data_IF_428352494448
#
_entry.id   IF_428352494448
#
_cell.length_a   1.000
_cell.length_b   1.000
_cell.length_c   1.000
_cell.angle_alpha   90.00
_cell.angle_beta   90.00
_cell.angle_gamma   90.00
#
_symmetry.space_group_name_H-M   'P 1'
#
loop_
_entity.id
_entity.type
_entity.pdbx_description
1 polymer ?
#
# COMPACT_ATOMS: atom_id res chain seq x y z
N UNK A 1 4.40 15.30 -14.16
CA UNK A 1 4.84 14.46 -13.43
C UNK A 1 6.10 13.72 -13.60
N UNK A 2 7.04 13.72 -12.89
CA UNK A 2 8.42 13.08 -13.53
C UNK A 2 8.47 11.49 -13.82
N UNK A 3 7.34 10.73 -13.40
CA UNK A 3 7.41 9.46 -13.95
C UNK A 3 7.00 9.33 -15.46
N UNK A 4 6.00 10.06 -15.45
CA UNK A 4 5.33 10.01 -16.88
C UNK A 4 6.09 11.03 -17.52
N UNK A 5 6.78 11.81 -16.90
CA UNK A 5 8.54 12.11 -18.34
C UNK A 5 8.97 11.34 -18.80
N UNK A 6 9.47 9.85 -17.61
CA UNK A 6 10.09 8.80 -17.63
C UNK A 6 9.92 8.38 -19.01
N UNK A 7 8.27 8.00 -18.53
CA UNK A 7 7.58 6.65 -19.20
C UNK A 7 7.43 7.29 -21.12
N UNK A 8 7.46 8.39 -21.55
CA UNK A 8 7.51 9.13 -22.55
C UNK A 8 8.81 8.85 -23.21
N UNK A 9 10.14 8.64 -22.43
CA UNK A 9 11.08 8.46 -23.08
C UNK A 9 11.81 6.91 -23.00
N UNK A 10 10.89 5.91 -22.56
CA UNK A 10 11.17 5.04 -21.82
C UNK A 10 11.93 4.30 -20.94
N UNK A 11 12.31 5.11 -20.56
CA UNK A 11 12.71 4.98 -18.81
C UNK A 11 11.86 4.18 -18.10
N UNK A 12 11.80 2.95 -17.38
CA UNK A 12 11.08 2.55 -16.62
C UNK A 12 11.44 2.61 -15.29
N UNK A 13 10.68 3.43 -14.06
CA UNK A 13 10.89 3.25 -12.67
C UNK A 13 9.50 2.95 -12.21
N UNK A 14 10.11 1.87 -11.16
CA UNK A 14 9.09 1.47 -10.70
C UNK A 14 8.46 1.60 -9.91
N UNK A 15 6.82 1.19 -9.42
CA UNK A 15 6.22 1.71 -8.39
C UNK A 15 5.16 0.94 -8.41
N UNK A 16 4.43 1.22 -7.49
CA UNK A 16 3.03 0.15 -6.31
C UNK A 16 2.07 1.16 -6.63
N UNK A 17 1.99 2.59 -6.18
CA UNK A 17 1.12 2.72 -5.75
C UNK A 17 0.74 4.18 -6.73
N UNK A 18 1.26 4.13 -7.66
CA UNK A 18 1.47 4.87 -8.99
C UNK A 18 -0.04 4.55 -9.82
N UNK A 19 -0.85 4.97 -10.45
CA UNK A 19 -1.59 4.70 -11.35
C UNK A 19 -2.07 6.17 -12.20
N UNK A 20 -2.23 5.74 -13.58
CA UNK A 20 -2.27 7.12 -14.54
C UNK A 20 -3.95 7.88 -14.20
N UNK A 21 -4.37 7.02 -13.82
CA UNK A 21 -5.83 7.41 -13.58
C UNK A 21 -6.25 8.25 -12.20
N UNK A 22 -5.25 8.02 -10.87
CA UNK A 22 -5.38 7.97 -10.07
C UNK A 22 -4.39 9.39 -9.71
N UNK A 23 -5.01 10.42 -8.95
CA UNK A 23 -4.85 10.89 -7.94
C UNK A 23 -3.11 10.90 -7.42
N UNK A 24 -1.99 11.56 -7.66
CA UNK A 24 -0.87 11.09 -6.94
C UNK A 24 -0.79 10.74 -5.50
N UNK A 25 -0.06 9.86 -5.22
CA UNK A 25 -0.40 9.81 -3.63
C UNK A 25 0.78 9.64 -2.72
N UNK A 26 2.53 9.22 -3.29
CA UNK A 26 3.75 9.15 -3.41
C UNK A 26 3.72 7.99 -2.07
N UNK A 27 2.83 7.24 -1.60
CA UNK A 27 2.74 6.44 -0.66
C UNK A 27 3.58 5.44 -0.73
N UNK A 28 3.68 4.48 -1.79
CA UNK A 28 4.81 3.09 -1.94
C UNK A 28 6.24 3.59 -1.64
N UNK A 29 6.41 4.74 -1.86
CA UNK A 29 7.80 4.96 -1.97
C UNK A 29 8.74 4.32 -3.07
N UNK A 30 8.41 3.54 -3.63
CA UNK A 30 9.10 2.64 -4.72
C UNK A 30 9.52 3.53 -6.10
N UNK A 31 9.11 4.59 -6.16
CA UNK A 31 9.37 5.65 -7.47
C UNK A 31 10.18 6.48 -7.15
N UNK A 32 11.06 6.55 -6.21
CA UNK A 32 12.12 7.40 -5.72
C UNK A 32 13.40 7.39 -6.40
N UNK A 33 13.78 8.77 -7.13
CA UNK A 33 14.80 8.94 -7.68
C UNK A 33 15.48 9.87 -7.44
N UNK A 34 16.96 10.40 -7.83
CA UNK A 34 17.79 11.52 -7.25
C UNK A 34 17.33 12.20 -8.33
N UNK A 35 17.60 13.48 -7.75
CA UNK A 35 17.05 14.80 -8.09
C UNK A 35 18.13 16.00 -7.98
N UNK A 36 18.37 16.76 -8.93
CA UNK A 36 18.97 17.85 -9.10
C UNK A 36 18.25 18.90 -9.89
N UNK A 37 18.08 20.27 -8.83
CA UNK A 37 17.10 21.00 -9.08
C UNK A 37 18.25 22.72 -9.88
N UNK A 38 17.99 23.21 -10.74
CA UNK A 38 18.29 24.65 -10.85
C UNK A 38 18.01 25.45 -9.82
N UNK A 39 18.88 26.42 -8.92
CA UNK A 39 18.97 27.21 -8.36
C UNK A 39 18.22 28.42 -9.40
N UNK A 40 18.12 29.53 -8.08
CA UNK A 40 17.88 30.96 -8.62
C UNK A 40 18.76 31.62 -9.53
N UNK A 41 19.83 31.21 -9.03
CA UNK A 41 21.21 31.49 -9.82
C UNK A 41 21.68 30.60 -11.48
N UNK A 42 20.72 29.54 -11.57
CA UNK A 42 20.76 28.43 -12.85
C UNK A 42 21.68 27.83 -12.84
N UNK A 43 22.39 27.48 -10.98
CA UNK A 43 23.37 26.44 -10.77
C UNK A 43 22.34 25.25 -10.45
N UNK A 44 22.60 23.89 -11.06
CA UNK A 44 22.14 22.33 -10.72
C UNK A 44 22.69 22.11 -9.49
N UNK A 45 21.78 22.30 -8.15
CA UNK A 45 21.70 21.46 -7.08
C UNK A 45 21.53 20.26 -6.89
N UNK A 46 22.01 19.11 -5.98
CA UNK A 46 21.37 17.65 -6.19
C UNK A 46 20.83 18.53 -4.97
N UNK A 47 19.44 17.66 -4.62
CA UNK A 47 18.24 17.40 -3.22
C UNK A 47 18.88 16.47 -2.02
N UNK A 48 18.90 17.02 -1.64
CA UNK A 48 19.08 16.36 0.00
C UNK A 48 19.23 14.85 0.19
N UNK A 49 17.90 15.09 -0.17
CA UNK A 49 17.31 13.20 -0.45
C UNK A 49 16.58 12.89 -1.66
N UNK A 50 16.52 11.40 -1.84
CA UNK A 50 15.63 11.06 -3.25
C UNK A 50 13.82 11.60 -3.46
N UNK A 51 13.20 11.46 -4.11
CA UNK A 51 12.34 12.41 -4.48
C UNK A 51 11.43 11.36 -4.61
N UNK A 52 9.89 11.37 -4.60
CA UNK A 52 9.00 10.28 -5.67
C UNK A 52 8.55 10.68 -6.57
N UNK A 53 9.19 10.51 -8.07
CA UNK A 53 9.15 10.51 -9.63
C UNK A 53 7.27 10.56 -9.71
N UNK A 54 6.21 9.82 -8.62
CA UNK A 54 5.04 9.72 -9.16
C UNK A 54 4.27 11.39 -8.68
N UNK A 55 4.90 12.08 -7.89
CA UNK A 55 4.49 13.36 -6.93
C UNK A 55 5.43 14.43 -7.61
N UNK A 56 6.29 14.57 -8.15
CA UNK A 56 6.78 15.08 -7.78
C UNK A 56 6.51 16.03 -10.07
N UNK A 57 6.21 17.58 -10.16
CA UNK A 57 6.20 17.91 -11.46
C UNK A 57 7.58 17.95 -11.96
N UNK A 58 7.70 17.47 -13.48
CA UNK A 58 9.07 17.68 -13.80
C UNK A 58 8.90 19.56 -14.15
N UNK A 59 10.07 20.32 -14.39
CA UNK A 59 10.31 21.32 -14.36
C UNK A 59 12.03 21.12 -15.33
N UNK A 60 12.07 22.48 -16.39
CA UNK A 60 13.11 22.53 -17.50
C UNK A 60 14.32 23.09 -16.24
N UNK A 61 15.29 22.32 -17.02
CA UNK A 61 16.64 22.39 -16.42
C UNK A 61 17.05 21.15 -15.01
N UNK A 62 15.74 20.68 -14.72
CA UNK A 62 15.87 19.48 -13.90
C UNK A 62 17.11 18.13 -14.06
N UNK A 63 17.75 18.03 -13.01
CA UNK A 63 18.78 16.60 -13.79
C UNK A 63 17.77 15.18 -13.06
N UNK A 64 17.84 14.22 -13.90
CA UNK A 64 16.82 13.17 -12.63
C UNK A 64 17.50 12.05 -13.03
N UNK A 65 17.97 11.30 -11.90
CA UNK A 65 18.97 9.71 -12.01
C UNK A 65 17.93 8.84 -11.98
N UNK A 66 17.48 7.89 -12.45
CA UNK A 66 17.25 7.01 -11.54
C UNK A 66 17.94 5.43 -11.10
N UNK A 67 17.46 4.44 -10.91
CA UNK A 67 17.60 3.46 -10.53
C UNK A 67 19.09 2.88 -11.16
N UNK A 68 18.81 3.12 -12.52
CA UNK A 68 19.77 2.65 -13.84
C UNK A 68 21.25 3.51 -13.83
N UNK A 69 20.85 4.83 -13.07
CA UNK A 69 22.41 5.85 -13.27
C UNK A 69 22.70 6.42 -11.73
N UNK A 70 21.96 6.28 -10.86
CA UNK A 70 21.81 6.28 -9.72
C UNK A 70 21.97 5.67 -8.35
N UNK A 71 23.34 5.33 -7.72
CA UNK A 71 23.13 4.33 -6.89
C UNK A 71 22.29 4.85 -5.40
N UNK A 72 22.08 6.10 -5.23
CA UNK A 72 20.98 6.68 -4.46
C UNK A 72 19.76 5.83 -4.23
N UNK A 73 19.58 6.24 -5.39
CA UNK A 73 18.05 5.80 -6.26
C UNK A 73 17.95 4.37 -5.95
N UNK A 74 18.63 3.70 -6.57
CA UNK A 74 18.92 2.42 -6.35
C UNK A 74 18.99 1.94 -4.95
N UNK A 75 19.56 2.35 -4.19
CA UNK A 75 19.54 2.08 -2.62
C UNK A 75 18.39 2.27 -1.69
N UNK A 76 17.79 3.61 -2.20
CA UNK A 76 16.39 4.09 -1.73
C UNK A 76 15.37 2.69 -1.83
N UNK A 77 15.34 2.62 -3.14
CA UNK A 77 14.10 1.53 -3.98
C UNK A 77 14.60 0.46 -3.47
N UNK A 78 15.56 -0.76 -3.08
CA UNK A 78 15.74 -1.68 -2.70
C UNK A 78 15.41 -1.87 -1.16
N UNK A 79 15.95 -0.77 -0.11
CA UNK A 79 15.21 -0.40 0.75
C UNK A 79 13.61 -0.07 0.89
N UNK A 80 13.11 -0.03 0.35
CA UNK A 80 11.66 0.03 0.08
C UNK A 80 11.44 -1.07 0.11
N UNK A 81 11.90 -1.90 -0.46
CA UNK A 81 11.33 -3.20 -1.20
C UNK A 81 11.13 -4.13 0.16
N UNK A 82 13.00 -3.84 0.34
CA UNK A 82 12.87 -4.99 1.76
C UNK A 82 12.07 -4.30 3.27
N UNK A 83 11.48 -3.33 3.41
CA UNK A 83 10.40 -3.02 4.25
C UNK A 83 9.17 -3.94 3.56
N UNK A 84 8.82 -3.56 2.41
CA UNK A 84 7.30 -4.13 1.98
C UNK A 84 7.49 -6.07 2.10
N UNK A 85 8.51 -6.51 2.12
CA UNK A 85 8.97 -7.83 1.96
C UNK A 85 8.77 -8.72 3.36
N UNK A 86 8.60 -7.37 5.09
CA UNK A 86 9.46 -8.20 5.91
C UNK A 86 8.27 -8.75 6.23
N UNK A 87 7.03 -7.97 6.07
CA UNK A 87 5.80 -8.84 6.42
C UNK A 87 4.88 -9.58 5.53
N UNK A 88 5.14 -9.44 4.16
CA UNK A 88 4.86 -10.07 2.95
C UNK A 88 4.74 -11.45 3.43
N UNK A 89 3.36 -12.51 3.01
CA UNK A 89 3.72 -13.62 3.12
C UNK A 89 4.16 -14.41 1.85
N UNK A 90 5.28 -15.82 1.85
CA UNK A 90 5.42 -16.54 0.85
C UNK A 90 4.12 -17.40 0.00
N UNK A 91 3.26 -16.45 0.33
CA UNK A 91 1.84 -16.91 -0.63
C UNK A 91 1.84 -17.08 -1.83
N UNK A 92 3.37 -16.70 -2.48
CA UNK A 92 2.89 -16.74 -4.55
C UNK A 92 2.64 -17.80 -5.15
N UNK A 93 2.62 -18.91 -4.45
CA UNK A 93 2.31 -20.15 -5.66
C UNK A 93 0.39 -20.21 -4.88
N UNK A 94 0.06 -19.90 -4.15
CA UNK A 94 -1.25 -19.91 -3.60
C UNK A 94 -2.25 -18.22 -3.83
N UNK A 95 -1.49 -17.49 -4.53
CA UNK A 95 -1.90 -15.70 -4.99
C UNK A 95 -2.47 -15.82 -5.84
N UNK A 96 -3.48 -15.38 -5.72
CA UNK A 96 -4.38 -14.95 -6.86
C UNK A 96 -3.77 -14.17 -8.24
N UNK A 97 -2.84 -13.21 -7.52
CA UNK A 97 -1.97 -12.12 -7.92
C UNK A 97 -0.60 -13.04 -8.85
N UNK A 98 -0.23 -14.01 -8.21
CA UNK A 98 0.77 -14.79 -8.94
C UNK A 98 1.00 -14.61 -10.57
N UNK A 99 2.33 -14.58 -11.02
CA UNK A 99 2.56 -14.57 -12.23
C UNK A 99 2.49 -13.16 -12.99
N UNK A 100 1.65 -12.50 -12.70
CA UNK A 100 1.53 -11.08 -12.69
C UNK A 100 1.68 -9.59 -11.90
N UNK A 101 2.56 -10.14 -10.77
CA UNK A 101 2.64 -9.65 -10.06
C UNK A 101 3.80 -8.19 -9.55
N UNK A 102 3.55 -7.23 -9.54
CA UNK A 102 4.73 -6.14 -9.60
C UNK A 102 5.24 -6.10 -8.33
N UNK A 103 4.74 -6.38 -7.54
CA UNK A 103 5.66 -6.57 -6.05
C UNK A 103 7.00 -7.87 -6.48
N UNK A 104 6.39 -9.04 -7.22
CA UNK A 104 7.07 -10.27 -7.53
C UNK A 104 8.11 -10.12 -8.36
N UNK A 105 7.95 -9.19 -9.79
CA UNK A 105 8.64 -9.25 -10.75
C UNK A 105 9.61 -8.13 -10.35
N UNK A 106 9.31 -7.48 -9.62
CA UNK A 106 10.26 -6.21 -9.03
C UNK A 106 11.34 -6.58 -7.85
N UNK A 107 11.03 -7.69 -7.04
CA UNK A 107 11.77 -8.38 -6.07
C UNK A 107 12.72 -9.22 -7.05
N UNK A 108 11.82 -9.84 -7.92
CA UNK A 108 13.10 -10.43 -8.93
C UNK A 108 14.30 -10.13 -9.55
N UNK A 109 13.77 -8.85 -10.48
CA UNK A 109 14.93 -7.88 -10.75
C UNK A 109 15.87 -7.41 -9.88
N UNK A 110 15.27 -6.75 -8.56
CA UNK A 110 16.73 -6.40 -7.54
C UNK A 110 17.59 -8.26 -7.21
N UNK A 111 16.94 -9.05 -6.84
CA UNK A 111 18.12 -10.18 -6.94
C UNK A 111 18.59 -10.84 -7.87
N UNK A 112 18.28 -10.45 -9.32
CA UNK A 112 19.10 -10.52 -10.26
C UNK A 112 20.06 -9.59 -10.68
N UNK A 113 19.42 -8.14 -10.25
CA UNK A 113 20.85 -7.30 -10.11
C UNK A 113 21.82 -7.51 -9.27
N UNK A 114 21.71 -8.18 -8.26
CA UNK A 114 22.58 -8.46 -6.76
C UNK A 114 22.52 -7.27 -6.35
N UNK A 115 21.15 -6.46 -6.44
CA UNK A 115 21.28 -5.34 -4.98
C UNK A 115 20.17 -5.94 -3.83
N UNK A 116 20.14 -7.21 -4.13
CA UNK A 116 19.27 -7.57 -3.04
C UNK A 116 19.36 -9.05 -2.99
N UNK A 117 20.08 -10.00 -2.55
CA UNK A 117 20.47 -11.87 -2.57
C UNK A 117 19.22 -12.50 -1.45
N UNK A 118 19.14 -11.65 -0.21
CA UNK A 118 18.38 -12.33 0.75
C UNK A 118 18.14 -10.76 1.89
N UNK A 119 17.45 -11.42 2.36
CA UNK A 119 16.76 -9.96 3.75
C UNK A 119 17.21 -10.57 4.96
N UNK A 120 17.70 -9.42 5.49
CA UNK A 120 18.54 -9.66 6.95
C UNK A 120 18.01 -9.57 7.96
N UNK A 121 16.24 -9.71 8.10
CA UNK A 121 15.09 -9.65 8.48
C UNK A 121 14.71 -11.36 8.68
N UNK A 122 14.75 -12.04 9.93
CA UNK A 122 14.35 -12.94 9.92
C UNK A 122 13.13 -13.52 10.90
N UNK A 123 12.62 -12.31 11.43
CA UNK A 123 11.41 -12.32 12.60
C UNK A 123 10.53 -13.31 11.97
N UNK A 124 9.35 -13.60 13.08
CA UNK A 124 8.32 -14.04 12.47
C UNK A 124 7.27 -13.16 11.78
N UNK A 125 6.86 -13.35 10.28
CA UNK A 125 5.96 -12.27 9.85
C UNK A 125 4.52 -12.33 10.37
N UNK A 126 4.08 -10.86 10.29
CA UNK A 126 2.89 -10.29 10.95
C UNK A 126 1.82 -11.00 10.16
N UNK A 127 0.57 -11.75 11.10
CA UNK A 127 -0.83 -12.21 9.92
C UNK A 127 -2.12 -11.55 10.72
N UNK A 128 -2.61 -11.42 10.23
CA UNK A 128 -4.16 -10.94 10.45
C UNK A 128 -5.00 -11.96 10.22
N UNK A 129 -5.99 -11.95 10.39
CA UNK A 129 -7.65 -12.87 10.36
C UNK A 129 -7.94 -12.17 8.52
N UNK A 130 -8.28 -13.39 8.19
CA UNK A 130 -7.99 -13.97 6.47
C UNK A 130 -9.24 -14.83 6.34
N UNK A 131 -9.70 -14.38 5.32
CA UNK A 131 -9.79 -13.10 4.74
C UNK A 131 -10.89 -12.37 4.97
N UNK A 132 -10.73 -11.17 4.95
CA UNK A 132 -12.01 -10.52 5.50
C UNK A 132 -12.76 -9.83 3.73
N UNK A 133 -14.18 -10.24 4.33
CA UNK A 133 -15.12 -10.24 2.97
C UNK A 133 -15.59 -9.33 2.84
N UNK A 134 -15.19 -8.38 1.95
CA UNK A 134 -15.57 -6.99 1.55
C UNK A 134 -17.39 -7.24 1.07
N UNK A 135 -17.23 -7.51 -0.01
CA UNK A 135 -18.44 -8.16 -0.62
C UNK A 135 -18.70 -9.51 -1.07
N UNK A 136 -19.91 -10.10 -1.64
CA UNK A 136 -20.15 -11.73 -1.72
C UNK A 136 -18.80 -11.52 -3.03
N UNK A 137 -18.18 -10.76 -3.79
CA UNK A 137 -17.06 -11.53 -4.56
C UNK A 137 -16.13 -11.20 -4.66
N UNK A 138 -15.67 -9.89 -3.62
CA UNK A 138 -14.01 -9.24 -3.28
C UNK A 138 -14.03 -9.67 -2.08
N UNK A 139 -12.67 -10.62 -1.46
CA UNK A 139 -12.01 -10.93 -0.29
C UNK A 139 -10.83 -10.00 -0.64
N UNK A 140 -10.52 -9.53 1.14
CA UNK A 140 -9.05 -8.60 1.58
C UNK A 140 -8.55 -9.39 2.17
N UNK A 141 -7.45 -9.92 1.35
CA UNK A 141 -6.38 -10.58 2.30
C UNK A 141 -5.25 -9.46 2.87
N UNK A 142 -5.28 -9.36 4.02
CA UNK A 142 -4.67 -7.82 4.60
C UNK A 142 -2.85 -8.39 4.42
N UNK A 143 -2.66 -9.98 4.94
CA UNK A 143 -1.07 -10.11 4.66
C UNK A 143 -0.75 -9.87 3.45
N UNK A 144 -1.61 -10.38 2.66
CA UNK A 144 -0.69 -9.59 1.24
C UNK A 144 -0.85 -8.76 0.93
N UNK A 145 -1.83 -7.43 2.04
CA UNK A 145 -2.15 -6.54 1.48
C UNK A 145 -0.50 -5.54 1.87
N UNK A 146 0.24 -4.63 0.79
CA UNK A 146 1.35 -3.83 0.49
C UNK A 146 0.75 -2.32 1.04
N UNK A 147 -0.43 -1.94 1.45
CA UNK A 147 -1.09 -0.55 1.67
C UNK A 147 -0.93 0.55 0.45
N UNK A 148 -0.30 -0.10 -0.44
CA UNK A 148 -0.27 1.19 -1.93
C UNK A 148 -1.71 1.99 -2.13
N UNK A 149 -2.93 1.73 -1.50
CA UNK A 149 -4.15 2.52 -1.03
C UNK A 149 -4.66 2.69 -2.39
N UNK A 150 -4.31 1.53 -3.87
CA UNK A 150 -5.23 1.83 -5.12
C UNK A 150 -6.54 1.74 -5.47
N UNK A 151 -6.86 0.77 -4.21
CA UNK A 151 -8.22 0.32 -4.35
C UNK A 151 -8.91 1.40 -3.42
N UNK A 152 -8.61 2.29 -2.41
CA UNK A 152 -9.02 3.46 -1.61
C UNK A 152 -9.07 4.24 -2.26
N UNK A 153 -8.52 4.87 -3.26
CA UNK A 153 -8.38 5.86 -4.08
C UNK A 153 -9.55 5.50 -5.25
N UNK A 154 -9.28 4.50 -5.86
CA UNK A 154 -9.82 3.93 -6.73
C UNK A 154 -12.02 4.16 -6.44
N UNK A 155 -11.86 3.47 -4.98
CA UNK A 155 -13.20 3.53 -4.59
C UNK A 155 -13.66 5.22 -5.01
N UNK A 156 -13.12 6.15 -3.96
CA UNK A 156 -13.47 7.58 -3.74
C UNK A 156 -13.33 7.92 -5.31
N UNK A 157 -12.22 8.08 -6.28
CA UNK A 157 -11.94 9.07 -7.52
C UNK A 157 -12.87 8.52 -8.37
N UNK A 158 -13.29 7.03 -8.70
CA UNK A 158 -13.50 6.70 -9.90
C UNK A 158 -14.96 6.42 -9.98
N UNK A 159 -15.44 5.67 -9.22
CA UNK A 159 -16.98 5.70 -8.92
C UNK A 159 -17.81 6.72 -8.01
N UNK A 160 -16.61 7.14 -6.86
CA UNK A 160 -17.22 8.17 -6.18
C UNK A 160 -17.64 7.63 -4.78
N UNK A 161 -17.76 6.40 -4.59
CA UNK A 161 -18.33 5.61 -3.67
C UNK A 161 -17.45 5.17 -2.35
N UNK A 162 -16.86 5.23 -1.74
CA UNK A 162 -15.28 5.33 -0.81
C UNK A 162 -16.13 4.10 0.36
N UNK A 163 -16.27 2.92 0.07
CA UNK A 163 -16.76 1.75 0.88
C UNK A 163 -15.34 1.40 1.58
N UNK A 164 -14.30 1.29 0.95
CA UNK A 164 -12.83 0.77 1.63
C UNK A 164 -11.74 1.98 2.31
N UNK A 165 -11.50 2.01 3.02
CA UNK A 165 -10.46 2.85 3.59
C UNK A 165 -9.07 2.54 4.53
N UNK A 166 -8.21 4.24 4.36
CA UNK A 166 -7.15 3.43 5.15
C UNK A 166 -7.29 3.63 6.56
N UNK A 167 -7.89 2.55 7.34
CA UNK A 167 -7.39 2.60 8.95
C UNK A 167 -6.20 2.78 10.25
N UNK A 168 -6.77 3.01 10.87
CA UNK A 168 -5.22 2.73 11.95
C UNK A 168 -4.62 3.60 11.51
N UNK A 169 -3.22 4.02 12.19
CA UNK A 169 -2.17 4.69 11.80
C UNK A 169 -0.09 4.04 12.26
N UNK A 170 0.24 4.10 11.87
CA UNK A 170 1.90 3.66 11.71
C UNK A 170 1.68 1.93 11.45
N UNK A 171 3.28 1.45 12.09
CA UNK A 171 3.07 -0.05 11.79
C UNK A 171 2.24 -0.81 13.16
N UNK A 172 1.86 -0.15 14.41
CA UNK A 172 1.19 -0.81 15.11
C UNK A 172 2.18 -1.44 15.92
N UNK A 173 1.91 -1.25 17.12
CA UNK A 173 2.65 -2.45 17.85
C UNK A 173 2.17 -3.58 18.11
N UNK A 174 2.63 -4.28 18.00
CA UNK A 174 2.95 -6.02 18.31
C UNK A 174 1.70 -6.05 19.61
N UNK A 175 0.76 -5.74 19.51
CA UNK A 175 -0.17 -6.38 20.32
C UNK A 175 -0.15 -7.56 21.02
N UNK A 176 0.08 -8.06 21.83
CA UNK A 176 -0.17 -9.34 22.18
C UNK A 176 -1.86 -8.68 22.44
N UNK A 177 -2.43 -10.13 22.12
CA UNK A 177 -3.81 -9.46 22.71
C UNK A 177 -3.51 -9.54 24.71
N UNK A 178 -4.65 -9.44 25.39
CA UNK A 178 -4.52 -9.32 26.53
C UNK A 178 -4.48 -10.90 27.22
N UNK A 179 -3.93 -12.34 26.42
CA UNK A 179 -4.13 -13.12 26.75
C UNK A 179 -2.84 -14.03 26.56
N UNK A 180 -2.02 -13.12 25.76
CA UNK A 180 -0.81 -13.08 25.47
C UNK A 180 -0.30 -14.22 23.90
N UNK A 181 -1.49 -14.17 23.29
CA UNK A 181 -1.41 -14.98 21.28
C UNK A 181 -0.79 -14.09 20.60
N UNK A 182 0.40 -14.28 20.23
CA UNK A 182 1.51 -13.83 18.95
C UNK A 182 0.31 -13.63 17.42
N UNK A 183 -0.82 -14.58 17.41
CA UNK A 183 -1.35 -14.98 16.81
C UNK A 183 -2.15 -13.86 15.88
N UNK A 184 -2.81 -12.88 17.09
CA UNK A 184 -3.31 -11.03 17.01
C UNK A 184 -2.08 -10.15 16.93
N UNK A 185 -0.88 -10.29 16.43
CA UNK A 185 0.46 -9.34 16.08
C UNK A 185 -0.17 -8.59 14.83
N UNK A 186 -0.76 -7.41 14.75
CA UNK A 186 -1.14 -6.51 14.19
C UNK A 186 -1.94 -5.63 14.69
N UNK A 187 -2.43 -5.56 15.79
CA UNK A 187 -3.45 -5.10 16.56
C UNK A 187 -4.93 -3.96 15.87
N UNK A 188 -5.65 -3.54 17.01
CA UNK A 188 -5.90 -2.45 16.52
C UNK A 188 -5.87 -0.76 15.98
N UNK A 189 -4.69 -1.22 16.15
CA UNK A 189 -3.87 0.57 15.41
C UNK A 189 -2.88 0.60 14.99
N UNK A 190 -2.82 -0.52 14.17
CA UNK A 190 -1.63 -0.85 12.90
C UNK A 190 -2.45 -0.18 11.33
N UNK A 191 -1.61 0.48 10.73
CA UNK A 191 -2.47 1.22 9.31
C UNK A 191 -2.30 -0.02 8.72
N UNK A 192 -4.48 -0.30 8.41
CA UNK A 192 -4.95 -1.64 7.45
C UNK A 192 -5.65 -0.82 6.45
N UNK A 193 -5.84 -1.37 4.88
CA UNK A 193 -7.32 -1.17 4.50
C UNK A 193 -8.30 -1.95 5.35
N UNK A 194 -9.81 -1.46 5.41
CA UNK A 194 -10.25 -1.86 5.74
C UNK A 194 -11.45 -1.35 5.53
N UNK A 195 -13.02 -1.34 5.66
CA UNK A 195 -14.21 -0.77 5.75
C UNK A 195 -15.14 -0.46 7.72
N UNK A 196 -15.35 0.19 7.92
CA UNK A 196 -16.19 1.00 8.81
C UNK A 196 -17.27 0.11 9.44
N UNK A 197 -18.25 -0.25 8.22
CA UNK A 197 -19.13 -0.76 8.40
C UNK A 197 -18.68 -2.76 8.42
N UNK A 198 -19.58 -3.62 9.43
CA UNK A 198 -19.58 -5.33 9.64
C UNK A 198 -20.41 -5.45 8.40
N UNK A 199 -20.97 -4.51 7.54
CA UNK A 199 -21.67 -5.52 6.60
C UNK A 199 -20.67 -5.90 5.31
N UNK A 200 -21.49 -7.03 4.65
CA UNK A 200 -20.88 -6.97 3.37
C UNK A 200 -22.35 -6.75 2.29
N UNK A 201 -21.22 -5.74 1.13
CA UNK A 201 -22.00 -4.99 0.58
C UNK A 201 -22.00 -5.78 -1.03
N UNK A 202 -23.14 -6.46 -1.40
CA UNK A 202 -23.55 -7.00 -2.46
C UNK A 202 -23.92 -6.18 -3.92
N UNK A 203 -23.30 -5.62 -4.60
CA UNK A 203 -23.57 -5.23 -5.62
C UNK A 203 -24.15 -5.87 -6.99
N UNK A 204 -24.40 -7.07 -6.48
CA UNK A 204 -25.06 -7.85 -7.66
C UNK A 204 -26.31 -7.57 -7.57
N UNK A 205 -27.18 -7.70 -6.55
CA UNK A 205 -28.73 -7.54 -6.61
C UNK A 205 -29.15 -5.84 -6.14
N UNK A 206 -28.12 -5.04 -6.09
CA UNK A 206 -28.40 -3.87 -5.90
C UNK A 206 -29.45 -3.65 -4.51
N UNK A 207 -29.43 -4.94 -3.61
CA UNK A 207 -29.57 -5.07 -2.16
C UNK A 207 -28.63 -4.98 -1.30
N UNK A 208 -28.16 -4.31 -0.50
CA UNK A 208 -27.05 -4.36 0.76
C UNK A 208 -27.86 -6.10 1.56
N UNK A 209 -27.34 -7.13 1.43
CA UNK A 209 -27.50 -8.50 2.14
C UNK A 209 -26.81 -7.80 3.19
N UNK A 210 -27.62 -8.17 4.23
CA UNK A 210 -27.39 -7.77 5.71
C UNK A 210 -26.43 -9.01 6.46
N UNK A 211 -25.41 -9.55 6.21
CA UNK A 211 -24.69 -10.36 6.73
C UNK A 211 -24.12 -9.94 7.64
N UNK A 212 -23.99 -10.11 9.09
CA UNK A 212 -23.10 -9.37 10.09
C UNK A 212 -21.88 -10.55 9.49
N UNK A 213 -20.48 -9.56 9.62
CA UNK A 213 -19.35 -10.50 9.76
C UNK A 213 -19.13 -10.86 11.31
N UNK A 214 -18.98 -11.92 11.62
CA UNK A 214 -19.01 -12.65 12.96
C UNK A 214 -17.24 -11.95 13.35
N UNK A 215 -16.80 -11.80 12.45
CA UNK A 215 -15.26 -11.79 12.77
C UNK A 215 -14.85 -9.99 13.48
N UNK A 216 -16.40 -9.32 13.02
CA UNK A 216 -16.01 -7.75 13.61
C UNK A 216 -16.64 -7.59 14.96
N UNK A 217 -17.47 -9.03 15.71
CA UNK A 217 -18.36 -8.76 16.73
C UNK A 217 -17.39 -8.89 18.00
N UNK A 218 -16.01 -9.26 17.67
CA UNK A 218 -15.46 -9.62 19.20
C UNK A 218 -14.01 -8.86 19.07
N UNK A 219 -14.41 -7.43 19.09
CA UNK A 219 -13.51 -6.61 19.70
C UNK A 219 -13.28 -6.51 20.94
N UNK A 220 -12.58 -7.27 21.93
CA UNK A 220 -12.78 -6.50 23.71
C UNK A 220 -12.67 -5.42 23.77
N UNK A 221 -13.59 -4.98 24.32
CA UNK A 221 -13.56 -3.58 24.55
C UNK A 221 -14.45 -2.55 23.99
N UNK A 222 -14.40 -3.09 23.02
CA UNK A 222 -15.62 -1.89 22.00
C UNK A 222 -16.77 -2.26 21.96
N UNK A 223 -17.63 -1.31 22.67
CA UNK A 223 -19.59 -1.61 22.33
C UNK A 223 -19.63 -2.23 20.90
N UNK A 224 -20.23 -3.14 21.23
CA UNK A 224 -21.05 -3.85 19.34
C UNK A 224 -21.86 -2.66 18.98
N UNK A 225 -21.54 -2.35 17.61
CA UNK A 225 -21.77 -1.38 16.73
C UNK A 225 -23.34 -0.97 16.77
N UNK A 226 -24.21 -2.31 17.32
CA UNK A 226 -25.24 -2.37 16.91
C UNK A 226 -25.62 -1.46 18.47
N UNK A 227 -25.23 -1.12 19.48
CA UNK A 227 -25.44 -0.44 20.76
C UNK A 227 -25.20 1.45 20.42
N UNK A 228 -24.31 1.59 19.20
CA UNK A 228 -24.16 2.99 18.62
C UNK A 228 -25.32 3.69 17.96
N UNK A 229 -26.77 3.03 17.48
CA UNK A 229 -27.62 3.79 16.76
C UNK A 229 -27.04 3.89 15.95
N UNK A 230 -27.80 3.25 14.91
CA UNK A 230 -28.02 3.90 13.25
C UNK A 230 -27.76 5.05 13.32
N UNK A 231 -27.40 5.98 12.43
CA UNK A 231 -27.41 7.67 12.92
C UNK A 231 -28.37 7.57 11.72
N UNK A 232 -29.57 8.74 12.09
CA UNK A 232 -31.09 8.83 11.65
C UNK A 232 -30.40 10.37 10.63
N UNK A 233 -29.67 9.44 9.43
CA UNK A 233 -30.31 10.79 7.95
C UNK A 233 -31.53 11.49 8.21
N UNK A 234 -30.87 12.86 7.80
CA UNK A 234 -32.25 13.83 7.82
C UNK A 234 -33.12 13.36 6.26
N UNK A 235 -34.65 13.88 6.85
CA UNK A 235 -35.23 13.10 5.63
C UNK A 235 -35.47 14.71 5.04
#
# INVERSE_FOLDING_TARGET
LLIRAAEKIGVRIPRFCDHPLLAPSANCRQCLVDVAMPGRDGVVRPMPKPQPSCAMTAMDGMEINTQATSEVAAKAQAGTMEFLLINHPLDCPVCDKGGECPLQNHALELMASGAQSATRFTDVKRTFPKPLRLTSNILLDRDRCILCQRCVRFADQIPGDPFIALQGRGGGHPSYDMDGHPEHAGGLYSEQIGRFDARVLDFSTGSAEQTVDADLQTIPGVPALSALGAPTGPG
#
